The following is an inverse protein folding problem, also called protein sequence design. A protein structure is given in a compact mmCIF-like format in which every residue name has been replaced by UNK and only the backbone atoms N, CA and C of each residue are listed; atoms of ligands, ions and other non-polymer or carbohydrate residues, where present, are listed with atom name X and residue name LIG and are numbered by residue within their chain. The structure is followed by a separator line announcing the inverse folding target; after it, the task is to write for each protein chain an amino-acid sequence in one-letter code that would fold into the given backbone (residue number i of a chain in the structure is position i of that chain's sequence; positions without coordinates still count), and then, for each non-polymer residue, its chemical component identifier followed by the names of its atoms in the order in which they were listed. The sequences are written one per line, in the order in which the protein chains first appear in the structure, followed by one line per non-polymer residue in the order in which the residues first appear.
data_IF_626018432314
#
_entry.id   IF_626018432314
#
_cell.length_a   1.000
_cell.length_b   1.000
_cell.length_c   1.000
_cell.angle_alpha   90.00
_cell.angle_beta   90.00
_cell.angle_gamma   90.00
#
_symmetry.space_group_name_H-M   'P 1'
#
loop_
_entity.id
_entity.type
_entity.pdbx_description
1 polymer ?
#
# COMPACT_ATOMS: atom_id res chain seq x y z
N UNK A 1 -9.04 31.93 6.56
CA UNK A 1 -9.29 30.39 7.54
C UNK A 1 -8.59 29.63 6.68
N UNK A 2 -9.24 29.46 5.31
CA UNK A 2 -9.38 28.11 4.77
C UNK A 2 -7.84 27.85 4.24
N UNK A 3 -7.08 28.86 4.13
CA UNK A 3 -5.87 28.77 3.23
C UNK A 3 -5.13 28.00 4.47
N UNK A 4 -4.79 28.13 5.58
CA UNK A 4 -4.12 27.35 6.91
C UNK A 4 -4.21 25.71 6.38
N UNK A 5 -5.49 25.17 6.19
CA UNK A 5 -4.82 24.04 6.03
C UNK A 5 -4.66 23.26 4.77
N UNK A 6 -4.09 24.28 3.83
CA UNK A 6 -4.02 23.63 2.67
C UNK A 6 -2.42 24.43 2.61
N UNK A 7 -1.25 25.52 3.20
CA UNK A 7 -0.42 26.09 3.05
C UNK A 7 0.42 25.28 3.82
N UNK A 8 1.29 23.86 2.84
CA UNK A 8 2.39 22.98 3.15
C UNK A 8 3.36 24.03 3.65
N UNK A 9 3.45 25.44 3.11
CA UNK A 9 4.71 26.21 3.64
C UNK A 9 4.41 27.06 5.13
N UNK A 10 3.66 27.02 5.49
CA UNK A 10 3.74 26.84 6.87
C UNK A 10 3.60 26.48 7.85
N UNK A 11 5.06 26.47 8.93
CA UNK A 11 5.12 25.44 10.02
C UNK A 11 3.60 25.39 10.67
N UNK A 12 2.64 24.46 11.24
CA UNK A 12 0.76 24.75 11.22
C UNK A 12 1.45 24.34 12.79
N UNK A 13 2.60 23.18 12.93
CA UNK A 13 2.74 22.75 14.40
C UNK A 13 1.86 23.48 15.58
N UNK A 14 2.07 25.41 15.72
CA UNK A 14 1.48 25.44 16.55
C UNK A 14 0.51 26.55 16.60
N UNK A 15 0.08 26.37 15.16
CA UNK A 15 -1.26 27.56 14.29
C UNK A 15 -2.06 26.80 14.70
N UNK A 16 -3.52 26.78 15.48
CA UNK A 16 -4.46 26.13 15.29
C UNK A 16 -6.13 26.98 15.15
N UNK A 17 -5.81 27.88 13.86
CA UNK A 17 -6.60 28.87 13.81
C UNK A 17 -7.44 27.88 12.86
N UNK A 18 -7.58 26.88 12.01
CA UNK A 18 -8.15 26.29 11.16
C UNK A 18 -8.98 25.29 12.24
N UNK A 19 -8.78 25.42 12.94
CA UNK A 19 -10.14 24.34 14.14
C UNK A 19 -11.68 25.11 14.66
N UNK A 20 -11.34 26.94 14.41
CA UNK A 20 -12.41 26.91 14.03
C UNK A 20 -13.60 26.99 12.54
N UNK A 21 -13.02 26.33 12.05
CA UNK A 21 -13.48 25.09 10.81
C UNK A 21 -13.63 24.02 10.68
N UNK A 22 -13.06 23.76 11.90
CA UNK A 22 -12.91 21.55 11.33
C UNK A 22 -13.87 21.52 12.78
N UNK A 23 -14.11 22.32 13.62
CA UNK A 23 -15.15 22.05 14.87
C UNK A 23 -16.57 22.12 14.66
N UNK A 24 -16.78 22.74 13.08
CA UNK A 24 -18.27 23.00 12.43
C UNK A 24 -18.84 21.65 11.83
N UNK A 25 -17.64 21.04 11.33
CA UNK A 25 -18.14 20.04 10.43
C UNK A 25 -18.62 18.44 11.71
N UNK A 26 -19.40 17.74 10.57
CA UNK A 26 -19.64 16.79 11.69
C UNK A 26 -18.39 15.54 10.78
N UNK A 27 -18.18 14.57 11.96
CA UNK A 27 -17.40 13.71 11.56
C UNK A 27 -17.31 12.96 10.09
N UNK A 28 -18.50 12.88 10.01
CA UNK A 28 -18.16 12.40 8.05
C UNK A 28 -17.83 12.95 7.17
N UNK A 29 -17.95 14.73 7.57
CA UNK A 29 -17.52 15.68 6.94
C UNK A 29 -16.41 15.98 6.49
N UNK A 30 -15.22 15.23 8.21
CA UNK A 30 -13.75 15.74 7.81
C UNK A 30 -13.03 14.80 7.16
N UNK A 31 -12.08 15.74 6.25
CA UNK A 31 -11.29 14.79 5.44
C UNK A 31 -10.21 14.17 6.14
N UNK A 32 -9.04 13.46 6.12
CA UNK A 32 -8.28 12.72 6.64
C UNK A 32 -7.65 13.95 7.17
N UNK A 33 -6.90 14.82 6.04
CA UNK A 33 -6.14 15.96 6.73
C UNK A 33 -6.70 16.60 7.61
N UNK A 34 -7.88 17.12 8.12
CA UNK A 34 -8.89 17.49 9.23
C UNK A 34 -8.70 16.97 10.07
N UNK A 35 -9.18 15.76 10.12
CA UNK A 35 -8.75 14.16 11.30
C UNK A 35 -7.66 14.73 11.83
N UNK A 36 -6.48 14.54 11.18
CA UNK A 36 -5.24 14.40 11.53
C UNK A 36 -4.75 15.52 11.87
N UNK A 37 -5.57 17.07 11.94
CA UNK A 37 -4.94 18.29 12.43
C UNK A 37 -5.88 18.31 13.80
N UNK A 38 -6.98 17.86 13.76
CA UNK A 38 -7.88 17.85 15.45
C UNK A 38 -6.77 16.77 16.17
N UNK A 39 -6.74 15.77 15.89
CA UNK A 39 -5.74 15.27 16.30
C UNK A 39 -4.09 15.68 17.34
N UNK A 40 -3.66 16.22 16.25
CA UNK A 40 -2.33 17.51 16.71
C UNK A 40 -3.14 18.45 17.43
N UNK A 41 -4.34 18.86 17.14
CA UNK A 41 -4.66 19.90 18.22
C UNK A 41 -4.87 19.25 19.80
N UNK A 42 -5.61 18.21 19.94
CA UNK A 42 -5.80 17.46 21.35
C UNK A 42 -4.73 17.08 22.16
N UNK A 43 -3.75 16.46 20.99
CA UNK A 43 -2.11 16.61 21.65
C UNK A 43 -1.26 17.42 22.18
N UNK A 44 -1.87 18.71 21.65
CA UNK A 44 -1.23 19.91 21.63
C UNK A 44 -1.96 20.64 22.87
N UNK A 45 -3.03 20.25 23.11
CA UNK A 45 -3.44 20.44 24.36
C UNK A 45 -3.88 19.46 25.57
N UNK A 46 -3.05 18.69 25.39
CA UNK A 46 -2.52 17.69 26.48
C UNK A 46 -1.67 17.98 27.36
N UNK A 47 -1.91 19.41 28.19
CA UNK A 47 -0.90 20.04 29.13
C UNK A 47 0.70 20.42 28.89
N UNK A 48 0.88 19.52 27.21
CA UNK A 48 2.14 20.10 27.37
C UNK A 48 3.19 21.28 26.99
N UNK A 49 2.59 22.60 26.86
CA UNK A 49 2.72 23.64 26.95
C UNK A 49 3.14 23.85 28.07
N UNK A 50 1.94 23.32 29.57
CA UNK A 50 1.98 23.44 30.90
C UNK A 50 3.39 22.70 31.30
N UNK A 51 3.55 22.01 30.90
CA UNK A 51 4.77 21.10 31.63
C UNK A 51 6.22 22.03 31.27
N UNK A 52 5.76 22.34 29.56
CA UNK A 52 7.00 23.29 29.11
C UNK A 52 7.69 24.45 29.69
N UNK A 53 6.21 25.06 30.33
CA UNK A 53 6.19 26.50 31.08
C UNK A 53 7.27 26.13 32.49
N UNK A 54 6.45 25.07 33.15
CA UNK A 54 7.25 24.66 34.35
C UNK A 54 8.62 24.09 34.19
N UNK A 55 8.67 23.23 33.02
CA UNK A 55 10.24 23.02 32.84
C UNK A 55 11.22 23.87 33.05
N UNK A 56 11.00 25.40 31.85
CA UNK A 56 11.54 26.60 31.95
C UNK A 56 11.54 27.60 32.94
N UNK A 57 10.72 26.97 33.68
CA UNK A 57 11.00 27.95 35.03
C UNK A 57 12.25 27.03 35.90
N UNK A 58 12.08 26.31 35.89
CA UNK A 58 13.39 24.89 36.70
C UNK A 58 14.79 25.48 35.88
N UNK A 59 14.53 25.35 34.47
CA UNK A 59 15.67 25.55 33.56
C UNK A 59 16.32 26.65 33.71
N UNK A 60 15.89 27.49 33.28
CA UNK A 60 16.77 29.10 33.82
C UNK A 60 17.09 29.37 35.08
N UNK A 61 16.29 28.76 36.48
CA UNK A 61 16.83 28.63 37.41
C UNK A 61 18.30 27.97 37.69
N UNK A 62 18.31 26.59 37.30
CA UNK A 62 19.34 25.71 37.13
C UNK A 62 20.31 25.82 35.72
N UNK A 63 20.32 27.07 35.34
CA UNK A 63 21.87 27.50 34.72
C UNK A 63 21.25 27.58 33.57
N UNK A 64 20.10 27.55 32.78
CA UNK A 64 19.43 27.51 31.35
C UNK A 64 19.75 29.00 30.78
N UNK A 65 19.72 29.96 31.76
CA UNK A 65 19.63 31.58 30.92
C UNK A 65 18.29 31.66 30.59
N UNK A 66 18.78 32.50 29.68
CA UNK A 66 17.15 32.89 28.60
C UNK A 66 16.65 32.06 27.47
N UNK A 67 17.28 30.81 27.38
CA UNK A 67 17.08 29.53 26.68
C UNK A 67 16.01 29.30 26.93
N UNK A 68 14.70 28.77 25.97
CA UNK A 68 13.66 27.91 26.39
C UNK A 68 13.30 26.70 25.71
N UNK A 69 12.93 25.67 26.34
CA UNK A 69 12.64 24.06 25.46
C UNK A 69 11.23 24.46 25.26
N UNK A 70 11.20 23.93 23.93
CA UNK A 70 9.53 23.81 23.52
C UNK A 70 9.52 22.14 23.15
N UNK A 71 8.25 21.65 22.94
CA UNK A 71 8.12 21.04 22.56
C UNK A 71 7.12 21.07 21.02
N UNK A 72 7.87 20.20 20.11
CA UNK A 72 6.94 20.20 18.73
C UNK A 72 6.17 18.69 18.31
N UNK A 73 5.47 18.28 18.32
CA UNK A 73 4.57 16.87 17.54
C UNK A 73 5.11 17.12 16.51
N UNK A 74 5.68 16.76 15.92
CA UNK A 74 5.73 16.34 14.40
C UNK A 74 4.63 15.30 14.19
N UNK A 75 4.16 15.35 12.95
CA UNK A 75 3.07 14.54 12.53
C UNK A 75 3.56 13.78 11.24
N UNK A 76 3.90 12.81 10.94
CA UNK A 76 3.71 12.54 10.08
C UNK A 76 2.64 11.11 9.23
N UNK A 77 2.43 11.83 8.23
CA UNK A 77 1.00 10.89 7.88
C UNK A 77 1.37 9.59 7.19
N UNK A 78 2.03 9.54 6.64
CA UNK A 78 2.90 8.20 6.49
C UNK A 78 2.88 7.12 7.19
N UNK A 79 3.52 7.51 8.86
CA UNK A 79 3.60 6.70 9.83
C UNK A 79 2.48 6.35 10.28
N UNK A 80 1.62 7.35 10.46
CA UNK A 80 0.48 7.17 11.28
C UNK A 80 -0.68 5.75 11.18
N UNK A 81 -0.55 5.62 9.50
CA UNK A 81 -1.41 4.49 8.96
C UNK A 81 -1.09 3.39 8.38
N UNK A 82 -0.35 2.11 8.74
CA UNK A 82 0.39 0.96 8.69
C UNK A 82 -0.89 0.25 8.39
N UNK A 83 -1.31 -0.22 7.13
CA UNK A 83 -2.00 -1.05 6.46
C UNK A 83 -1.22 -2.37 6.57
N UNK A 84 -1.73 -2.94 7.63
CA UNK A 84 -0.81 -4.67 7.19
C UNK A 84 -1.82 -5.84 6.59
N UNK A 85 -1.38 -6.17 5.87
CA UNK A 85 -1.92 -7.70 5.54
C UNK A 85 -1.76 -8.60 6.49
N UNK A 86 -3.36 -9.40 6.89
CA UNK A 86 -3.36 -10.04 8.35
C UNK A 86 -4.00 -11.22 7.33
N UNK A 87 -3.29 -12.35 7.38
CA UNK A 87 -4.20 -13.92 7.09
C UNK A 87 -4.90 -14.54 8.22
N UNK A 88 -6.32 -14.04 8.39
CA UNK A 88 -6.87 -15.06 9.04
C UNK A 88 -7.19 -16.47 8.45
N UNK A 89 -7.17 -17.51 9.41
CA UNK A 89 -7.66 -19.05 9.29
C UNK A 89 -8.75 -19.20 10.30
N UNK A 90 -10.29 -19.28 9.47
CA UNK A 90 -11.33 -18.77 10.71
C UNK A 90 -11.39 -20.10 11.13
N UNK A 91 -11.11 -21.52 10.61
CA UNK A 91 -11.26 -23.15 11.25
C UNK A 91 -10.59 -22.94 12.28
N UNK A 92 -9.26 -22.21 12.37
CA UNK A 92 -8.24 -22.73 13.47
C UNK A 92 -8.35 -21.30 14.59
N UNK A 93 -9.30 -19.85 14.43
CA UNK A 93 -9.25 -19.19 15.14
C UNK A 93 -7.98 -17.83 14.97
N UNK A 94 -6.90 -18.47 14.29
CA UNK A 94 -5.74 -17.64 13.91
C UNK A 94 -5.36 -16.55 13.07
N UNK A 95 -4.45 -15.69 13.46
CA UNK A 95 -3.98 -14.77 12.40
C UNK A 95 -2.65 -14.34 12.92
N UNK A 96 -1.88 -15.05 11.40
CA UNK A 96 -0.62 -14.55 10.87
C UNK A 96 -0.50 -13.45 10.15
N UNK A 97 0.87 -13.37 10.33
CA UNK A 97 1.12 -12.03 9.15
C UNK A 97 1.50 -12.55 7.89
N UNK A 98 1.31 -11.61 6.63
CA UNK A 98 1.79 -12.22 5.23
C UNK A 98 3.05 -12.73 5.57
N UNK A 99 3.83 -11.70 5.46
CA UNK A 99 5.33 -11.82 5.44
C UNK A 99 5.92 -13.41 6.28
N UNK A 100 5.08 -14.10 6.80
CA UNK A 100 5.09 -15.56 7.60
C UNK A 100 4.27 -16.78 6.61
N UNK A 101 3.50 -16.02 5.38
CA UNK A 101 3.44 -17.20 4.27
C UNK A 101 4.52 -17.22 3.73
N UNK A 102 4.60 -18.80 3.00
CA UNK A 102 5.26 -19.16 2.25
C UNK A 102 5.05 -18.81 0.91
N UNK A 103 6.19 -18.53 0.02
CA UNK A 103 5.90 -18.10 -1.25
C UNK A 103 5.04 -18.21 -1.91
N UNK A 104 4.55 -19.88 -2.34
CA UNK A 104 3.58 -20.00 -3.32
C UNK A 104 2.35 -19.61 -2.85
N UNK A 105 1.91 -19.06 -1.84
CA UNK A 105 0.73 -18.38 -1.28
C UNK A 105 1.02 -16.78 -1.53
N UNK A 106 1.70 -16.30 -1.48
CA UNK A 106 1.97 -15.27 -2.07
C UNK A 106 2.34 -14.86 -3.26
N UNK A 107 2.49 -15.46 -3.97
CA UNK A 107 2.58 -15.58 -5.39
C UNK A 107 0.44 -15.81 -5.36
N UNK A 108 0.11 -16.61 -5.12
CA UNK A 108 -1.47 -16.75 -5.31
C UNK A 108 -1.80 -15.58 -5.17
N UNK A 109 -1.50 -14.99 -3.73
CA UNK A 109 -2.23 -13.55 -3.08
C UNK A 109 -1.97 -12.44 -4.18
N UNK A 110 -0.64 -12.50 -4.85
CA UNK A 110 -0.64 -11.17 -5.58
C UNK A 110 -1.16 -11.44 -7.12
N UNK A 111 -1.42 -12.37 -7.67
CA UNK A 111 -1.94 -12.85 -8.45
C UNK A 111 -3.89 -12.50 -8.27
N UNK A 112 -4.70 -12.66 -7.03
CA UNK A 112 -5.59 -12.29 -7.03
C UNK A 112 -5.88 -11.06 -6.60
N UNK A 113 -5.20 -10.39 -6.52
CA UNK A 113 -5.35 -8.93 -5.84
C UNK A 113 -5.09 -7.99 -7.65
N UNK A 114 -4.20 -8.47 -8.26
CA UNK A 114 -3.99 -8.08 -9.33
C UNK A 114 -5.76 -8.48 -10.00
N UNK A 115 -5.83 -9.44 -10.13
CA UNK A 115 -7.29 -9.80 -10.46
C UNK A 115 -8.79 -9.14 -9.78
N UNK A 116 -8.11 -8.79 -8.91
CA UNK A 116 -9.14 -7.96 -7.55
C UNK A 116 -9.56 -6.31 -8.41
N UNK A 117 -8.49 -5.68 -8.31
CA UNK A 117 -7.83 -4.24 -9.17
C UNK A 117 -8.35 -4.36 -9.88
N UNK A 118 -8.05 -5.14 -11.22
CA UNK A 118 -8.41 -5.17 -12.83
C UNK A 118 -10.37 -5.22 -12.64
N UNK A 119 -10.92 -6.02 -11.62
CA UNK A 119 -12.64 -6.17 -12.07
C UNK A 119 -13.13 -5.06 -11.20
N UNK A 120 -12.35 -4.38 -10.04
CA UNK A 120 -13.45 -3.41 -9.63
C UNK A 120 -13.29 -2.35 -10.18
N UNK A 121 -12.91 -2.29 -11.63
CA UNK A 121 -12.53 -0.63 -11.94
C UNK A 121 -13.48 -0.77 -13.59
N UNK A 122 -15.27 -0.22 -13.32
CA UNK A 122 -16.05 -0.83 -14.14
C UNK A 122 -15.64 -0.07 -15.99
N UNK A 123 -14.93 1.09 -15.53
CA UNK A 123 -14.94 1.59 -16.49
C UNK A 123 -13.46 1.76 -17.22
N UNK A 124 -12.58 1.10 -17.42
CA UNK A 124 -11.20 1.23 -17.78
C UNK A 124 -11.19 0.76 -19.05
N UNK A 125 -10.13 1.32 -20.02
CA UNK A 125 -10.27 0.93 -20.92
C UNK A 125 -9.44 -0.63 -20.65
N UNK A 126 -8.96 -1.76 -21.81
CA UNK A 126 -8.09 -3.04 -20.97
C UNK A 126 -6.93 -2.78 -20.73
N UNK A 127 -6.05 -3.23 -19.80
CA UNK A 127 -5.28 -3.51 -19.66
C UNK A 127 -4.42 -4.40 -20.48
N UNK A 128 -2.72 -3.97 -19.94
CA UNK A 128 -1.92 -4.84 -21.35
C UNK A 128 -1.11 -5.17 -19.99
N UNK A 129 -1.04 -6.71 -19.62
CA UNK A 129 -0.77 -7.59 -18.10
C UNK A 129 0.52 -8.43 -18.73
N UNK A 130 1.79 -8.05 -18.18
CA UNK A 130 3.10 -8.52 -18.86
C UNK A 130 3.53 -9.47 -17.53
N UNK A 131 3.71 -10.97 -17.18
CA UNK A 131 4.53 -11.04 -15.96
C UNK A 131 5.24 -12.41 -16.43
N UNK A 132 6.38 -12.31 -16.24
CA UNK A 132 7.46 -13.57 -15.97
C UNK A 132 7.67 -14.23 -14.41
N UNK A 133 7.28 -15.60 -15.53
CA UNK A 133 7.17 -16.73 -14.19
C UNK A 133 6.29 -16.49 -13.37
N UNK A 134 5.05 -16.66 -13.78
CA UNK A 134 4.19 -16.35 -12.80
C UNK A 134 3.95 -17.89 -11.87
N UNK A 135 4.42 -18.81 -12.29
CA UNK A 135 4.76 -20.00 -11.44
C UNK A 135 5.41 -20.04 -11.04
N UNK A 136 6.55 -19.18 -10.32
CA UNK A 136 7.92 -19.38 -9.51
C UNK A 136 7.22 -19.27 -8.35
N UNK A 137 8.04 -20.53 -7.62
CA UNK A 137 7.87 -21.24 -6.15
C UNK A 137 6.07 -21.96 -5.94
N UNK A 138 5.49 -21.91 -7.07
CA UNK A 138 4.37 -22.35 -7.19
C UNK A 138 4.57 -23.98 -7.07
N UNK A 139 3.88 -24.77 -6.27
CA UNK A 139 3.31 -26.39 -6.64
C UNK A 139 2.41 -26.57 -7.68
N UNK A 140 2.47 -27.62 -8.39
CA UNK A 140 1.56 -27.77 -9.98
C UNK A 140 0.50 -28.00 -9.51
N UNK A 141 -0.40 -28.01 -8.41
CA UNK A 141 -1.56 -27.82 -8.35
C UNK A 141 -2.22 -25.85 -8.12
N UNK A 142 -1.08 -25.62 -7.81
CA UNK A 142 -1.13 -23.91 -7.53
C UNK A 142 -1.02 -23.36 -8.75
N UNK A 143 0.14 -23.79 -9.56
CA UNK A 143 0.20 -23.45 -11.15
C UNK A 143 -0.86 -23.48 -11.77
N UNK A 144 -1.60 -24.57 -11.92
CA UNK A 144 -3.32 -24.76 -12.69
C UNK A 144 -4.15 -23.32 -12.27
N UNK A 145 -4.09 -23.22 -11.10
CA UNK A 145 -4.92 -21.85 -10.24
C UNK A 145 -4.42 -21.05 -10.85
N UNK A 146 -2.89 -20.65 -10.97
CA UNK A 146 -2.26 -19.10 -11.62
C UNK A 146 -2.79 -19.43 -12.94
N UNK A 147 -2.37 -19.94 -13.72
CA UNK A 147 -3.03 -20.87 -15.17
C UNK A 147 -4.44 -19.79 -15.28
N UNK A 148 -5.19 -20.57 -14.60
CA UNK A 148 -6.52 -20.38 -14.67
C UNK A 148 -7.13 -18.49 -14.56
N UNK A 149 -6.33 -17.73 -13.55
CA UNK A 149 -6.37 -16.37 -12.94
C UNK A 149 -5.98 -15.94 -13.99
N UNK A 150 -4.84 -16.42 -14.93
CA UNK A 150 -4.12 -15.38 -15.86
C UNK A 150 -5.21 -15.57 -17.15
N UNK A 151 -5.72 -16.57 -17.40
CA UNK A 151 -7.47 -17.09 -18.46
C UNK A 151 -8.27 -16.22 -18.02
N UNK A 152 -8.57 -16.03 -16.69
CA UNK A 152 -10.03 -15.44 -16.56
C UNK A 152 -9.61 -13.68 -17.03
N UNK A 153 -8.39 -13.13 -16.33
CA UNK A 153 -7.74 -11.74 -16.66
C UNK A 153 -7.46 -11.52 -18.28
N UNK A 154 -7.40 -12.80 -18.89
CA UNK A 154 -7.40 -12.22 -20.54
C UNK A 154 -8.45 -12.41 -21.42
N UNK A 155 -10.06 -12.39 -20.88
CA UNK A 155 -10.46 -12.19 -21.45
C UNK A 155 -10.93 -10.67 -21.72
N UNK A 156 -11.02 -10.25 -20.96
CA UNK A 156 -10.84 -8.95 -20.63
C UNK A 156 -9.56 -7.95 -21.70
N UNK A 157 -8.65 -7.94 -20.96
CA UNK A 157 -7.55 -7.61 -21.03
C UNK A 157 -6.43 -8.38 -21.98
N UNK A 158 -4.98 -8.11 -22.36
CA UNK A 158 -4.09 -8.13 -23.24
C UNK A 158 -3.34 -9.11 -22.50
N UNK A 159 -2.94 -10.41 -22.20
CA UNK A 159 -2.23 -10.87 -20.73
C UNK A 159 -1.17 -12.18 -21.78
N UNK A 160 0.36 -11.57 -21.44
CA UNK A 160 1.23 -11.78 -21.84
C UNK A 160 2.52 -12.59 -20.48
N UNK A 161 2.69 -13.51 -20.77
CA UNK A 161 3.65 -14.38 -19.95
C UNK A 161 4.67 -15.04 -20.31
N UNK A 162 5.84 -15.25 -19.44
CA UNK A 162 6.59 -16.23 -19.99
C UNK A 162 6.51 -17.70 -18.66
N UNK A 163 6.75 -18.10 -18.95
CA UNK A 163 6.26 -19.97 -18.50
C UNK A 163 8.12 -20.49 -18.96
N UNK A 164 8.36 -21.65 -17.88
CA UNK A 164 9.20 -23.13 -17.72
C UNK A 164 8.35 -24.49 -17.81
N UNK A 165 7.12 -23.95 -16.98
CA UNK A 165 6.04 -24.86 -17.04
C UNK A 165 5.05 -25.26 -17.63
N UNK A 166 4.63 -26.48 -17.82
CA UNK A 166 3.82 -27.10 -19.02
C UNK A 166 2.11 -27.18 -18.09
N UNK A 167 2.15 -27.22 -16.77
CA UNK A 167 0.67 -26.86 -16.20
C UNK A 167 0.55 -25.35 -16.46
N UNK A 168 1.70 -24.30 -16.92
CA UNK A 168 0.66 -22.92 -17.09
C UNK A 168 -0.04 -22.83 -18.03
N UNK A 169 0.28 -24.07 -19.37
CA UNK A 169 -0.06 -23.77 -20.84
C UNK A 169 -1.64 -24.38 -20.21
N UNK A 170 -2.34 -24.70 -19.67
CA UNK A 170 -3.50 -25.92 -19.36
C UNK A 170 -4.33 -25.63 -20.44
N UNK A 171 -5.10 -23.77 -19.86
CA UNK A 171 -5.78 -23.12 -20.19
C UNK A 171 -6.05 -22.50 -21.32
N UNK A 172 -4.26 -22.60 -22.17
CA UNK A 172 -4.75 -21.61 -23.32
C UNK A 172 -4.07 -22.87 -24.49
N UNK A 173 -4.57 -22.55 -25.68
CA UNK A 173 -4.85 -23.04 -26.98
C UNK A 173 -2.86 -22.88 -27.72
N UNK A 174 -2.61 -23.83 -29.07
CA UNK A 174 -1.63 -23.68 -29.37
C UNK A 174 -1.14 -22.23 -30.19
N UNK A 175 -2.47 -22.10 -30.89
CA UNK A 175 -2.34 -20.48 -31.33
C UNK A 175 -2.33 -19.65 -30.44
N UNK A 176 -2.10 -19.31 -29.07
CA UNK A 176 -1.78 -18.45 -28.13
C UNK A 176 -0.05 -18.69 -27.69
N UNK A 177 0.55 -19.75 -27.73
CA UNK A 177 1.59 -20.34 -27.17
C UNK A 177 2.60 -19.97 -28.38
N UNK A 178 3.89 -19.11 -27.92
CA UNK A 178 5.18 -18.84 -28.40
C UNK A 178 6.38 -19.70 -28.30
N UNK A 179 7.00 -20.66 -28.44
CA UNK A 179 8.33 -21.73 -28.24
C UNK A 179 9.53 -20.23 -28.34
N UNK A 180 10.08 -20.14 -27.63
CA UNK A 180 10.81 -19.01 -27.65
C UNK A 180 12.32 -20.33 -27.72
N UNK A 181 13.13 -20.20 -28.73
CA UNK A 181 14.49 -20.94 -28.37
C UNK A 181 15.85 -20.71 -28.68
N UNK A 182 16.79 -21.15 -28.81
CA UNK A 182 18.29 -20.50 -29.22
C UNK A 182 18.62 -21.35 -30.13
N UNK A 183 19.22 -20.85 -31.51
CA UNK A 183 19.62 -21.34 -32.57
C UNK A 183 20.70 -21.86 -32.35
N UNK A 184 21.10 -22.39 -32.92
CA UNK A 184 22.64 -23.18 -33.66
C UNK A 184 23.60 -21.86 -33.61
N UNK A 185 23.50 -20.54 -34.12
CA UNK A 185 24.19 -19.40 -33.60
C UNK A 185 23.80 -19.00 -32.23
N UNK A 186 23.74 -19.49 -31.46
CA UNK A 186 23.49 -18.96 -29.87
C UNK A 186 22.41 -17.78 -30.23
N UNK A 187 21.31 -17.07 -31.26
CA UNK A 187 20.45 -16.03 -31.31
C UNK A 187 19.30 -17.43 -30.63
N UNK A 188 18.60 -15.98 -30.38
CA UNK A 188 17.44 -16.19 -29.97
C UNK A 188 16.10 -16.12 -31.11
N UNK A 189 15.07 -17.42 -31.07
CA UNK A 189 14.39 -17.53 -31.90
C UNK A 189 12.84 -18.26 -31.71
N UNK A 190 11.97 -17.36 -32.48
CA UNK A 190 10.75 -17.52 -31.95
C UNK A 190 9.87 -18.44 -32.75
N UNK A 191 9.12 -19.90 -32.27
CA UNK A 191 8.74 -20.56 -33.09
C UNK A 191 7.02 -20.60 -33.21
N UNK A 192 6.62 -20.22 -34.70
CA UNK A 192 5.15 -20.03 -34.38
C UNK A 192 4.89 -21.54 -35.21
N UNK A 193 3.63 -22.28 -34.28
CA UNK A 193 3.21 -23.35 -34.84
C UNK A 193 1.84 -22.82 -35.57
#
# INVERSE_FOLDING_TARGET
ADRCIFDSAKKCSQCFDCMGVINRKKPQELTLVETSRLMQYKMFSLNLNTFADRLNSYFSKNGGGDLKIRYEIKFDADELFNIETIVENPSRKTYDSFDSMGEGFRSIYILSLLETYINSDNDTAPYIIMIEEPETYLHPQLQKIASEILYRLSKKNQVIFSTHEPEMLFNFTTKQIRQIYCDEFHMTAVRKD
#
